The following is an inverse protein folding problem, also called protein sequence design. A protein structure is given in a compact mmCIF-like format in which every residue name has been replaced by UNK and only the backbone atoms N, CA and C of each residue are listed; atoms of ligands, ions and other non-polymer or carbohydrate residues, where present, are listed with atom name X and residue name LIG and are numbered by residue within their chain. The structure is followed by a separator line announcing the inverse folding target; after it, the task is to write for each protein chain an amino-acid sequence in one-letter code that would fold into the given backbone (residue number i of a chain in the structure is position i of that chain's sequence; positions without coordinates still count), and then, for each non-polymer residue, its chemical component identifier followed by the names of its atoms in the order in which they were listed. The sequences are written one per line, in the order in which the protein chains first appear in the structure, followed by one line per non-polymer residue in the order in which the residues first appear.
data_IF_787608662803
#
_entry.id   IF_787608662803
#
_cell.length_a   1.000
_cell.length_b   1.000
_cell.length_c   1.000
_cell.angle_alpha   90.00
_cell.angle_beta   90.00
_cell.angle_gamma   90.00
#
_symmetry.space_group_name_H-M   'P 1'
#
loop_
_entity.id
_entity.type
_entity.pdbx_description
1 polymer ?
#
# COMPACT_ATOMS: atom_id res chain seq x y z
N UNK A 1 11.59 1.66 -21.46
CA UNK A 1 11.46 2.89 -20.79
C UNK A 1 10.48 3.18 -19.47
N UNK A 2 11.05 3.57 -18.22
CA UNK A 2 10.39 2.49 -17.13
C UNK A 2 8.64 3.27 -16.66
N UNK A 3 7.70 2.53 -16.53
CA UNK A 3 6.18 3.34 -16.30
C UNK A 3 6.19 3.67 -15.23
N UNK A 4 7.52 4.13 -14.03
CA UNK A 4 7.24 4.78 -12.80
C UNK A 4 8.82 5.74 -12.91
N UNK A 5 8.67 7.20 -12.18
CA UNK A 5 9.92 7.78 -12.30
C UNK A 5 11.37 7.34 -11.26
N UNK A 6 12.33 7.72 -11.59
CA UNK A 6 13.68 7.24 -10.77
C UNK A 6 13.28 6.97 -9.34
N UNK A 7 12.60 8.05 -8.41
CA UNK A 7 12.41 7.52 -7.52
C UNK A 7 11.62 6.67 -7.07
N UNK A 8 10.38 6.49 -7.56
CA UNK A 8 9.44 5.44 -7.28
C UNK A 8 10.03 3.58 -7.47
N UNK A 9 11.09 4.09 -8.40
CA UNK A 9 11.36 2.83 -8.78
C UNK A 9 12.43 2.19 -7.61
N UNK A 10 13.45 2.96 -7.29
CA UNK A 10 14.16 2.90 -6.07
C UNK A 10 13.44 2.63 -4.90
N UNK A 11 12.32 3.23 -4.36
CA UNK A 11 11.42 3.38 -3.39
C UNK A 11 10.64 1.93 -3.13
N UNK A 12 10.10 1.01 -3.92
CA UNK A 12 9.62 0.12 -4.41
C UNK A 12 10.57 -1.31 -4.14
N UNK A 13 12.17 -0.55 -5.10
CA UNK A 13 12.66 -1.63 -4.95
C UNK A 13 13.29 -1.94 -3.47
N UNK A 14 13.87 -0.51 -2.71
CA UNK A 14 13.99 -0.69 -1.27
C UNK A 14 13.19 -1.36 -0.36
N UNK A 15 11.76 -1.36 -0.43
CA UNK A 15 10.82 -2.32 -0.14
C UNK A 15 11.19 -3.37 -0.52
N UNK A 16 10.76 -3.71 -1.24
CA UNK A 16 11.12 -5.26 -2.02
C UNK A 16 12.47 -5.49 -1.49
N UNK A 17 13.80 -5.31 -1.81
CA UNK A 17 14.78 -5.72 -0.65
C UNK A 17 14.99 -5.96 0.71
N UNK A 18 14.46 -5.07 0.94
CA UNK A 18 14.51 -5.07 3.11
C UNK A 18 13.26 -6.35 3.08
N UNK A 19 12.40 -6.65 2.71
CA UNK A 19 11.45 -7.58 2.47
C UNK A 19 11.61 -9.10 2.19
N UNK A 20 13.24 -9.07 1.40
CA UNK A 20 13.19 -9.95 0.43
C UNK A 20 14.65 -10.38 0.53
N UNK A 21 15.61 -10.13 0.88
CA UNK A 21 17.09 -9.63 1.06
C UNK A 21 17.51 -8.56 2.06
N UNK A 22 18.50 -8.38 1.57
CA UNK A 22 19.26 -7.01 2.40
C UNK A 22 18.74 -5.77 1.65
N UNK A 23 18.74 -4.57 2.28
CA UNK A 23 18.63 -3.47 2.02
C UNK A 23 19.99 -2.53 1.48
N UNK A 24 20.26 -2.15 0.61
CA UNK A 24 21.71 -2.01 -0.02
C UNK A 24 22.08 -0.58 0.89
N UNK A 25 22.90 -0.12 1.59
CA UNK A 25 23.20 1.59 2.01
C UNK A 25 22.89 2.66 0.92
N UNK A 26 23.68 2.40 -0.15
CA UNK A 26 23.77 3.18 -1.54
C UNK A 26 22.51 3.46 -2.15
N UNK A 27 21.78 2.79 -2.42
CA UNK A 27 20.28 2.76 -2.50
C UNK A 27 19.49 3.29 -1.92
N UNK A 28 19.69 3.88 -0.10
CA UNK A 28 19.00 4.38 1.00
C UNK A 28 19.69 5.98 0.22
N UNK A 29 21.00 5.68 0.21
CA UNK A 29 21.55 6.89 -0.28
C UNK A 29 20.93 7.84 -1.17
N UNK A 30 20.67 6.91 -2.35
CA UNK A 30 20.27 7.63 -3.41
C UNK A 30 18.73 7.83 -3.71
N UNK A 31 18.00 7.51 -2.38
CA UNK A 31 16.82 7.91 -2.27
C UNK A 31 16.75 9.12 -1.63
N UNK A 32 17.82 9.60 -0.42
CA UNK A 32 18.14 10.40 0.36
C UNK A 32 18.74 11.61 -0.22
N UNK A 33 18.76 11.70 -1.13
CA UNK A 33 19.54 12.33 -1.83
C UNK A 33 18.64 13.16 -2.85
N UNK A 34 17.25 12.63 -2.80
CA UNK A 34 16.25 12.82 -3.95
C UNK A 34 15.30 14.56 -3.93
N UNK A 35 15.75 15.56 -4.65
CA UNK A 35 15.42 16.60 -4.35
C UNK A 35 13.84 16.81 -4.95
N UNK A 36 13.46 16.73 -5.43
CA UNK A 36 11.96 16.69 -6.27
C UNK A 36 10.86 16.21 -4.94
N UNK A 37 10.28 17.32 -4.71
CA UNK A 37 9.51 17.66 -3.28
C UNK A 37 8.23 17.52 -3.22
N UNK A 38 7.46 16.76 -4.38
CA UNK A 38 5.97 16.34 -4.22
C UNK A 38 5.57 15.84 -2.80
N UNK A 39 4.31 15.60 -2.22
CA UNK A 39 4.65 14.98 -1.16
C UNK A 39 4.22 13.19 -1.11
N UNK A 40 4.39 12.39 -2.20
CA UNK A 40 4.16 10.87 -2.65
C UNK A 40 5.61 10.69 -2.46
N UNK A 41 6.56 11.61 -3.21
CA UNK A 41 8.05 11.51 -2.86
C UNK A 41 8.73 11.80 -1.56
N UNK A 42 7.94 12.76 -0.71
CA UNK A 42 8.55 12.46 0.62
C UNK A 42 8.27 11.94 1.44
N UNK A 43 7.04 11.12 1.12
CA UNK A 43 6.91 10.09 1.85
C UNK A 43 7.70 8.56 1.16
N UNK A 44 8.02 8.42 0.42
CA UNK A 44 9.07 7.30 -0.03
C UNK A 44 10.06 7.60 0.29
N UNK A 45 10.80 8.72 0.83
CA UNK A 45 11.94 8.88 1.01
C UNK A 45 12.33 8.56 2.64
N UNK A 46 10.82 9.26 3.68
CA UNK A 46 10.56 8.72 4.80
C UNK A 46 10.68 7.44 5.00
N UNK A 47 9.98 6.55 4.33
CA UNK A 47 9.43 4.89 4.37
C UNK A 47 10.80 4.22 4.05
N UNK A 48 11.65 4.66 3.47
CA UNK A 48 13.04 4.04 2.79
C UNK A 48 13.98 4.40 3.92
N UNK A 49 13.99 5.41 4.70
CA UNK A 49 15.22 5.76 5.37
C UNK A 49 14.50 5.08 7.03
N UNK A 50 13.33 4.97 7.31
CA UNK A 50 13.01 4.03 8.19
C UNK A 50 12.83 2.54 8.04
N UNK A 51 12.76 2.45 6.52
CA UNK A 51 12.94 0.58 7.03
C UNK A 51 14.83 0.06 7.12
N UNK A 52 15.94 1.03 6.53
CA UNK A 52 17.04 1.17 6.83
C UNK A 52 17.65 1.59 8.25
N UNK A 53 16.53 2.04 9.02
CA UNK A 53 16.86 2.36 10.61
C UNK A 53 17.64 4.04 10.59
N UNK A 54 17.71 4.34 9.67
CA UNK A 54 18.19 5.79 9.35
C UNK A 54 17.34 6.82 10.15
N UNK A 55 17.50 8.04 10.68
CA UNK A 55 16.74 9.39 10.70
C UNK A 55 16.07 9.78 9.54
N UNK A 56 14.85 10.03 10.18
CA UNK A 56 13.82 10.74 9.16
C UNK A 56 13.24 11.55 9.85
N UNK A 57 13.88 12.01 10.56
CA UNK A 57 12.45 13.24 11.54
C UNK A 57 12.85 14.52 10.72
N UNK A 58 13.65 15.16 10.30
CA UNK A 58 13.31 16.21 9.37
C UNK A 58 12.48 16.49 8.39
N UNK A 59 12.61 15.09 7.60
CA UNK A 59 11.35 15.24 7.12
C UNK A 59 10.09 14.64 6.96
N UNK A 60 10.24 14.35 8.59
CA UNK A 60 8.85 13.64 8.77
C UNK A 60 8.05 14.97 9.53
N UNK A 61 9.10 15.89 9.82
CA UNK A 61 8.94 17.21 10.39
C UNK A 61 7.90 18.24 9.00
N UNK A 62 8.59 18.48 7.41
CA UNK A 62 8.58 18.89 6.52
C UNK A 62 6.94 18.09 6.40
N UNK A 63 7.05 16.74 6.16
CA UNK A 63 5.86 16.09 5.67
C UNK A 63 3.93 16.62 6.80
N UNK A 64 4.76 16.74 8.19
CA UNK A 64 3.59 17.43 8.95
C UNK A 64 3.11 18.69 8.89
N UNK A 65 4.07 19.87 8.60
CA UNK A 65 4.00 20.95 7.89
C UNK A 65 3.31 21.21 6.59
N UNK A 66 3.20 19.81 6.09
CA UNK A 66 1.91 19.86 4.57
C UNK A 66 0.65 19.69 4.74
N UNK A 67 0.34 19.25 5.68
CA UNK A 67 -0.90 18.78 6.44
C UNK A 67 -2.10 20.18 6.32
N UNK A 68 -3.07 20.26 5.31
CA UNK A 68 -3.99 21.17 4.95
C UNK A 68 -4.98 21.39 6.35
N UNK A 69 -5.83 22.42 6.96
CA UNK A 69 -6.83 22.60 7.55
C UNK A 69 -7.90 21.61 7.53
N UNK A 70 -8.09 20.86 6.95
CA UNK A 70 -9.11 19.61 6.26
C UNK A 70 -8.39 18.69 6.85
N UNK A 71 -7.49 18.10 7.58
CA UNK A 71 -6.49 17.31 7.84
C UNK A 71 -5.68 15.87 6.85
N UNK A 72 -6.05 16.49 5.48
CA UNK A 72 -5.52 16.09 4.09
C UNK A 72 -4.09 16.59 4.10
N UNK A 73 -3.46 15.50 2.79
CA UNK A 73 -2.27 16.27 2.26
C UNK A 73 -2.95 16.31 0.72
N UNK A 74 -2.20 17.17 0.19
CA UNK A 74 -2.03 17.58 -1.35
C UNK A 74 -0.80 17.13 -1.64
N UNK A 75 -0.79 17.44 -3.35
CA UNK A 75 0.50 17.23 -3.88
C UNK A 75 1.89 17.94 -3.43
N UNK A 76 1.95 19.49 -2.99
CA UNK A 76 2.72 19.50 -1.99
C UNK A 76 2.39 21.03 -1.48
N UNK A 77 3.00 21.65 -0.93
CA UNK A 77 2.65 22.53 0.28
C UNK A 77 2.00 23.99 -0.88
N UNK A 78 0.64 24.06 -0.33
CA UNK A 78 -0.17 24.90 -0.77
C UNK A 78 -1.01 24.20 -1.63
N UNK A 79 -1.20 23.29 -1.80
CA UNK A 79 -1.87 21.93 -2.93
C UNK A 79 -3.59 21.92 -2.06
N UNK A 80 -4.14 21.53 -2.62
CA UNK A 80 -5.58 20.72 -1.95
C UNK A 80 -5.35 19.38 -2.15
N UNK A 81 -6.00 19.26 -0.91
CA UNK A 81 -5.86 17.42 -0.16
C UNK A 81 -6.59 16.57 -1.36
N UNK A 82 -6.19 15.77 -1.38
CA UNK A 82 -6.47 14.39 -2.10
C UNK A 82 -6.06 12.69 -1.60
N UNK A 83 -6.81 12.60 -2.14
CA UNK A 83 -7.08 10.92 -1.01
C UNK A 83 -5.08 10.01 -1.38
N UNK A 84 -4.68 10.40 -2.93
CA UNK A 84 -3.43 9.53 -2.94
C UNK A 84 -2.14 10.14 -1.90
N UNK A 85 -2.15 11.27 -1.82
CA UNK A 85 -1.27 11.73 -1.23
C UNK A 85 -1.24 11.97 0.27
N UNK A 86 -2.48 11.50 1.02
CA UNK A 86 -3.10 11.80 2.30
C UNK A 86 -2.37 9.99 2.43
N UNK A 87 -2.74 9.22 1.87
CA UNK A 87 -2.62 7.65 1.43
C UNK A 87 -1.24 7.12 2.24
N UNK A 88 -0.23 8.04 0.79
CA UNK A 88 1.44 8.28 0.83
C UNK A 88 1.62 8.62 2.26
N UNK A 89 0.98 9.79 3.07
CA UNK A 89 1.28 10.25 4.29
C UNK A 89 1.34 9.59 5.25
N UNK A 90 -0.03 8.90 5.57
CA UNK A 90 0.07 8.22 6.66
C UNK A 90 0.51 6.71 6.45
N UNK A 91 1.17 6.22 4.90
CA UNK A 91 2.03 5.09 5.18
C UNK A 91 3.69 5.51 5.70
N UNK A 92 4.17 7.18 5.20
CA UNK A 92 5.67 7.45 5.55
C UNK A 92 5.57 7.80 7.31
N UNK A 93 4.00 8.04 7.57
CA UNK A 93 3.50 8.42 9.46
C UNK A 93 3.86 7.25 9.62
N UNK A 94 3.64 6.32 9.71
CA UNK A 94 3.55 4.35 10.00
C UNK A 94 4.76 4.46 9.98
N UNK A 95 6.04 4.51 8.96
CA UNK A 95 7.01 3.87 8.96
C UNK A 95 7.98 4.64 9.59
N UNK A 96 7.86 5.90 10.05
CA UNK A 96 8.45 6.58 10.95
C UNK A 96 8.37 6.97 12.31
N UNK A 97 6.92 6.06 12.62
CA UNK A 97 6.78 6.00 14.18
C UNK A 97 5.91 7.62 14.60
N UNK A 98 5.31 8.41 13.24
CA UNK A 98 5.05 9.54 13.98
C UNK A 98 3.62 9.78 14.03
N UNK A 99 3.06 9.85 14.86
CA UNK A 99 1.13 9.99 15.05
C UNK A 99 0.76 11.36 15.44
N UNK A 100 1.37 12.79 15.02
CA UNK A 100 0.45 13.83 15.89
C UNK A 100 -0.16 14.26 14.41
N UNK A 101 0.11 13.95 13.03
CA UNK A 101 -0.72 14.06 11.73
C UNK A 101 -1.85 13.11 11.41
N UNK A 102 -1.48 11.76 12.03
CA UNK A 102 -2.54 10.79 11.72
C UNK A 102 -3.75 10.69 11.80
N UNK A 103 -4.44 11.24 13.10
CA UNK A 103 -6.08 11.18 13.19
C UNK A 103 -6.61 12.16 12.44
N UNK A 104 -6.38 13.22 11.77
CA UNK A 104 -7.01 14.41 10.92
C UNK A 104 -6.66 13.82 9.85
N UNK A 105 -5.35 12.72 9.19
CA UNK A 105 -5.62 12.33 7.96
C UNK A 105 -6.31 11.15 7.49
N UNK A 106 -6.59 10.42 8.41
CA UNK A 106 -7.81 9.47 8.77
C UNK A 106 -8.90 9.82 8.73
N UNK A 107 -9.06 10.84 9.00
CA UNK A 107 -10.66 12.20 9.23
C UNK A 107 -11.04 12.08 7.63
N UNK A 108 -10.16 13.00 7.13
CA UNK A 108 -9.63 12.96 5.64
C UNK A 108 -10.35 12.24 4.79
N UNK A 109 -9.47 10.87 5.02
CA UNK A 109 -10.16 10.36 4.36
C UNK A 109 -10.92 9.22 4.33
N UNK A 110 -11.75 9.50 5.32
CA UNK A 110 -13.28 9.06 5.46
C UNK A 110 -13.90 9.41 4.97
N UNK A 111 -13.74 10.90 4.89
CA UNK A 111 -14.62 12.05 4.40
C UNK A 111 -14.39 12.13 2.27
N UNK A 112 -13.38 11.76 2.34
CA UNK A 112 -12.87 11.39 0.81
C UNK A 112 -13.71 10.86 -0.06
N UNK A 113 -14.02 9.46 0.88
CA UNK A 113 -14.09 8.50 0.31
C UNK A 113 -15.52 8.57 -0.48
N UNK A 114 -15.59 8.44 -1.68
CA UNK A 114 -16.71 8.11 -2.77
C UNK A 114 -17.83 7.51 -2.38
N UNK A 115 -19.74 7.72 -3.17
CA UNK A 115 -20.49 6.27 -2.63
C UNK A 115 -20.15 5.16 -3.14
N UNK A 116 -19.72 4.82 -4.10
CA UNK A 116 -19.05 3.41 -4.56
C UNK A 116 -18.05 2.71 -3.65
N UNK A 117 -17.34 3.82 -2.73
CA UNK A 117 -16.33 3.56 -1.86
C UNK A 117 -14.86 3.71 -2.67
N UNK A 118 -14.58 4.16 -3.85
CA UNK A 118 -13.38 4.69 -4.44
C UNK A 118 -12.56 5.82 -4.21
N UNK A 119 -11.34 5.82 -3.74
CA UNK A 119 -10.12 7.07 -3.92
C UNK A 119 -10.31 7.77 -5.04
N UNK A 120 -10.28 8.98 -5.05
CA UNK A 120 -9.57 9.83 -6.48
C UNK A 120 -8.29 10.88 -5.95
N UNK A 121 -7.62 10.44 -7.28
CA UNK A 121 -6.81 11.61 -7.35
C UNK A 121 -6.47 12.60 -8.60
N UNK A 122 -6.23 13.64 -8.83
CA UNK A 122 -5.99 14.14 -10.34
C UNK A 122 -5.05 13.65 -11.17
N UNK A 123 -5.30 12.98 -12.17
CA UNK A 123 -4.79 12.51 -12.91
C UNK A 123 -4.03 11.71 -12.94
N UNK A 124 -4.96 10.81 -11.84
CA UNK A 124 -3.99 9.49 -11.86
C UNK A 124 -5.03 8.39 -11.27
N UNK A 125 -5.06 7.02 -11.21
CA UNK A 125 -6.16 5.68 -11.68
C UNK A 125 -6.87 5.84 -9.98
N UNK A 126 -8.28 5.78 -10.32
CA UNK A 126 -8.46 5.41 -8.87
C UNK A 126 -8.52 4.14 -8.08
N UNK A 127 -8.61 3.23 -9.36
CA UNK A 127 -8.02 1.59 -8.75
C UNK A 127 -6.92 1.85 -7.80
N UNK A 128 -5.86 3.13 -8.57
CA UNK A 128 -4.30 2.64 -7.49
C UNK A 128 -4.41 3.74 -6.65
N UNK A 129 -4.96 4.15 -6.51
CA UNK A 129 -5.51 5.29 -5.73
C UNK A 129 -6.05 4.43 -4.36
N UNK A 130 -7.48 4.20 -4.79
CA UNK A 130 -7.97 3.62 -3.88
C UNK A 130 -6.92 2.18 -3.06
N UNK A 131 -6.26 1.84 -3.88
CA UNK A 131 -5.42 0.49 -3.25
C UNK A 131 -4.41 1.06 -2.21
N UNK A 132 -3.70 2.12 -2.78
CA UNK A 132 -3.22 2.71 -1.93
C UNK A 132 -3.47 3.65 -0.11
N UNK A 133 -5.39 4.31 -0.18
CA UNK A 133 -5.51 4.26 1.13
C UNK A 133 -5.95 3.17 1.12
N UNK A 134 -5.89 1.96 0.44
CA UNK A 134 -6.38 0.75 1.47
C UNK A 134 -5.11 0.09 2.63
N UNK A 135 -4.17 0.19 1.85
CA UNK A 135 -2.86 -0.15 2.46
C UNK A 135 -2.83 0.83 3.39
N UNK A 136 -2.77 2.38 3.44
CA UNK A 136 -2.53 3.57 4.39
C UNK A 136 -3.44 2.75 5.37
N UNK A 137 -5.01 2.78 5.55
CA UNK A 137 -5.93 2.69 6.08
C UNK A 137 -5.97 1.27 6.99
N UNK A 138 -5.31 0.36 6.37
CA UNK A 138 -4.82 -1.13 7.21
C UNK A 138 -3.80 -0.86 7.73
N UNK A 139 -2.79 -0.10 7.80
CA UNK A 139 -2.02 -0.06 8.86
C UNK A 139 -2.49 0.47 10.04
N UNK A 140 -3.13 1.55 10.32
CA UNK A 140 -3.93 1.85 11.43
C UNK A 140 -5.23 1.03 11.89
N UNK A 141 -5.84 0.01 11.18
CA UNK A 141 -7.00 -0.62 11.53
C UNK A 141 -6.95 -1.05 12.74
N UNK A 142 -6.19 -1.83 13.93
CA UNK A 142 -6.05 -2.29 15.38
C UNK A 142 -6.00 -0.87 15.91
N UNK A 143 -6.18 0.09 16.11
CA UNK A 143 -6.08 1.32 16.84
C UNK A 143 -7.52 2.63 16.47
N UNK A 144 -7.52 2.10 15.28
CA UNK A 144 -8.58 3.50 14.20
C UNK A 144 -9.84 2.73 13.74
N UNK A 145 -10.78 3.58 13.99
CA UNK A 145 -12.10 2.40 13.26
C UNK A 145 -12.61 2.88 11.61
N UNK A 146 -11.39 1.56 10.95
CA UNK A 146 -11.53 2.46 9.48
C UNK A 146 -12.25 0.82 8.31
N UNK A 147 -12.63 0.01 9.84
CA UNK A 147 -13.42 -1.31 8.88
C UNK A 147 -14.22 -0.94 7.53
N UNK A 148 -15.28 -0.08 8.20
CA UNK A 148 -16.23 0.30 7.02
C UNK A 148 -15.82 0.86 5.84
N UNK A 149 -14.65 1.75 5.73
CA UNK A 149 -14.12 2.48 5.15
C UNK A 149 -13.44 1.15 3.81
N UNK A 150 -12.84 0.61 4.92
CA UNK A 150 -11.76 -0.55 4.27
C UNK A 150 -12.78 -1.30 3.23
N UNK A 151 -13.59 -1.86 4.11
CA UNK A 151 -14.22 -2.93 3.18
C UNK A 151 -15.28 -2.17 1.98
N UNK A 152 -15.90 -0.97 2.37
CA UNK A 152 -16.23 -0.49 0.81
C UNK A 152 -15.19 -0.26 -0.04
N UNK A 153 -14.50 0.45 -0.16
CA UNK A 153 -12.86 0.23 -0.81
C UNK A 153 -12.57 -0.94 -1.48
N UNK A 154 -12.47 -2.15 -0.46
CA UNK A 154 -12.69 -3.12 -0.82
C UNK A 154 -13.57 -3.83 -2.43
N UNK A 155 -14.75 -3.43 -1.29
CA UNK A 155 -16.00 -3.94 -2.96
C UNK A 155 -15.43 -3.33 -3.80
N UNK A 156 -15.37 -1.98 -3.83
CA UNK A 156 -14.53 -1.49 -5.64
C UNK A 156 -13.86 -1.87 -6.19
N UNK A 157 -12.68 -2.07 -5.21
CA UNK A 157 -11.98 -2.53 -6.28
C UNK A 157 -12.01 -4.12 -6.69
N UNK A 158 -12.63 -5.45 -5.88
CA UNK A 158 -13.13 -6.22 -6.05
C UNK A 158 -13.98 -6.28 -7.82
N UNK A 159 -14.83 -5.23 -7.31
CA UNK A 159 -15.24 -5.03 -8.67
C UNK A 159 -14.63 -4.67 -10.14
N UNK A 160 -13.61 -3.73 -10.34
CA UNK A 160 -12.59 -3.48 -10.74
C UNK A 160 -11.64 -4.52 -11.61
N UNK A 161 -11.95 -6.05 -10.88
CA UNK A 161 -11.30 -7.15 -11.09
C UNK A 161 -11.67 -7.38 -12.83
N UNK A 162 -10.89 -7.87 -13.81
CA UNK A 162 -11.34 -8.20 -14.84
C UNK A 162 -12.06 -9.95 -14.50
N UNK A 163 -12.82 -10.79 -15.96
CA UNK A 163 -13.31 -12.01 -15.07
C UNK A 163 -12.17 -13.41 -14.52
N UNK A 164 -11.31 -12.82 -15.14
CA UNK A 164 -9.59 -13.67 -15.06
C UNK A 164 -9.16 -13.27 -13.53
N UNK A 165 -9.51 -12.25 -12.98
CA UNK A 165 -9.08 -12.13 -11.50
C UNK A 165 -8.05 -10.92 -11.22
N UNK A 166 -7.50 -10.26 -12.41
CA UNK A 166 -6.62 -8.88 -12.69
C UNK A 166 -7.24 -8.09 -12.43
N UNK A 167 -6.27 -6.85 -12.00
CA UNK A 167 -6.89 -5.37 -12.51
C UNK A 167 -6.46 -4.90 -12.81
N UNK A 168 -6.84 -4.39 -14.26
CA UNK A 168 -6.32 -3.84 -15.91
C UNK A 168 -5.81 -4.78 -16.47
N UNK A 169 -4.47 -4.52 -17.56
CA UNK A 169 -3.56 -5.48 -17.93
C UNK A 169 -2.16 -5.60 -17.36
N UNK A 170 -2.50 -5.01 -16.06
CA UNK A 170 -1.17 -4.35 -15.49
C UNK A 170 -0.59 -5.31 -14.66
N UNK A 171 0.74 -5.67 -14.37
CA UNK A 171 1.34 -6.60 -13.40
C UNK A 171 1.67 -5.76 -12.00
N UNK A 172 2.09 -4.73 -12.31
CA UNK A 172 1.99 -3.71 -10.93
C UNK A 172 1.09 -3.16 -10.49
N UNK A 173 -0.39 -2.74 -11.13
CA UNK A 173 -1.42 -2.49 -10.57
C UNK A 173 -2.17 -4.10 -9.85
N UNK A 174 -2.22 -4.78 -10.87
CA UNK A 174 -3.03 -6.68 -9.76
C UNK A 174 -1.52 -6.27 -8.88
N UNK A 175 -0.42 -6.46 -8.68
CA UNK A 175 0.20 -6.79 -7.22
C UNK A 175 -0.06 -5.70 -5.79
N UNK A 176 -0.03 -4.62 -6.82
CA UNK A 176 -0.67 -3.25 -5.64
C UNK A 176 -2.02 -3.54 -5.14
N UNK A 177 -3.36 -3.70 -6.36
CA UNK A 177 -4.40 -4.08 -5.33
C UNK A 177 -4.16 -5.60 -4.60
N UNK A 178 -3.70 -6.34 -4.84
CA UNK A 178 -3.41 -7.71 -4.12
C UNK A 178 -2.81 -7.39 -2.51
N UNK A 179 -1.82 -6.81 -2.96
CA UNK A 179 -0.94 -6.35 -1.27
C UNK A 179 -2.04 -5.33 -0.97
N UNK A 180 -3.46 -4.94 -1.36
CA UNK A 180 -4.15 -4.01 -0.39
C UNK A 180 -5.11 -5.26 0.27
N UNK A 181 -5.80 -5.67 -0.26
CA UNK A 181 -6.71 -6.99 -0.07
C UNK A 181 -6.67 -8.16 0.68
N UNK A 182 -5.31 -9.06 0.01
CA UNK A 182 -5.41 -9.87 0.52
C UNK A 182 -5.32 -10.25 1.97
N UNK A 183 -5.19 -9.73 3.34
CA UNK A 183 -5.88 -9.62 4.89
C UNK A 183 -7.29 -10.03 4.78
N UNK A 184 -7.97 -8.98 3.65
CA UNK A 184 -9.41 -9.03 4.01
C UNK A 184 -10.57 -9.57 3.19
N UNK A 185 -9.64 -10.25 1.86
CA UNK A 185 -10.31 -11.22 1.22
C UNK A 185 -10.83 -12.69 1.48
N UNK A 186 -11.43 -13.11 1.16
CA UNK A 186 -10.60 -14.74 0.95
C UNK A 186 -10.22 -15.32 0.12
N UNK A 187 -9.08 -15.84 0.79
CA UNK A 187 -7.27 -16.11 -0.42
C UNK A 187 -7.57 -16.74 -1.84
N UNK A 188 -8.49 -17.74 -1.55
CA UNK A 188 -9.17 -18.17 -2.68
C UNK A 188 -10.47 -17.79 -3.31
N UNK A 189 -10.97 -17.81 -4.27
CA UNK A 189 -9.49 -17.92 -5.55
C UNK A 189 -8.98 -16.97 -5.87
N UNK A 190 -8.83 -15.70 -5.30
CA UNK A 190 -8.01 -14.27 -5.61
C UNK A 190 -6.47 -14.51 -5.66
N UNK A 191 -6.05 -15.42 -4.73
CA UNK A 191 -4.26 -15.64 -4.99
C UNK A 191 -4.07 -16.41 -6.14
N UNK A 192 -4.92 -17.34 -6.34
CA UNK A 192 -4.44 -18.48 -7.73
C UNK A 192 -4.89 -17.56 -8.57
N UNK A 193 -5.76 -16.61 -8.97
CA UNK A 193 -6.06 -15.64 -10.11
C UNK A 193 -4.53 -15.04 -10.21
N UNK A 194 -4.10 -14.55 -9.26
CA UNK A 194 -2.83 -12.98 -9.11
C UNK A 194 -2.10 -13.47 -9.58
N UNK A 195 -1.72 -15.10 -9.04
CA UNK A 195 -0.39 -15.72 -9.05
C UNK A 195 -0.31 -16.07 -10.50
N UNK A 196 -1.35 -16.91 -10.99
CA UNK A 196 -1.44 -17.47 -12.15
C UNK A 196 -0.50 -16.07 -13.75
N UNK A 197 -1.29 -15.14 -13.16
CA UNK A 197 -1.30 -13.54 -13.97
C UNK A 197 -0.06 -13.17 -13.63
N UNK A 198 0.76 -13.38 -12.57
CA UNK A 198 1.82 -12.60 -12.68
C UNK A 198 2.95 -13.31 -13.07
N UNK A 199 2.83 -14.65 -12.64
CA UNK A 199 4.24 -15.35 -13.13
C UNK A 199 3.93 -15.98 -14.64
N UNK A 200 2.41 -15.87 -15.21
CA UNK A 200 2.38 -15.99 -16.83
C UNK A 200 2.92 -14.96 -17.49
N UNK A 201 3.35 -13.84 -16.92
CA UNK A 201 4.17 -12.70 -17.04
C UNK A 201 5.76 -12.78 -16.70
N UNK A 202 6.26 -13.48 -16.10
CA UNK A 202 7.50 -13.41 -15.83
C UNK A 202 8.31 -13.63 -16.81
N UNK A 203 9.11 -12.51 -16.99
CA UNK A 203 10.79 -12.88 -18.13
C UNK A 203 11.59 -13.93 -17.79
N UNK A 204 11.83 -14.33 -18.27
CA UNK A 204 13.31 -15.24 -18.55
C UNK A 204 14.35 -14.79 -17.72
N UNK A 205 14.31 -13.58 -17.62
CA UNK A 205 15.39 -12.67 -16.81
C UNK A 205 14.78 -12.87 -15.17
N UNK A 206 13.51 -13.09 -14.84
CA UNK A 206 13.02 -13.42 -13.46
C UNK A 206 12.21 -11.41 -13.67
N UNK A 207 12.52 -11.24 -14.59
CA UNK A 207 11.43 -9.78 -14.50
C UNK A 207 10.19 -9.08 -14.82
N UNK A 208 9.64 -8.19 -14.76
CA UNK A 208 8.50 -7.91 -15.62
C UNK A 208 7.95 -6.92 -16.24
N UNK A 209 7.26 -6.45 -16.85
CA UNK A 209 7.09 -5.26 -17.91
C UNK A 209 8.72 -4.76 -18.66
N UNK A 210 9.00 -6.00 -19.31
CA UNK A 210 10.51 -6.07 -19.87
C UNK A 210 11.59 -5.27 -19.06
N UNK A 211 11.50 -5.45 -18.06
CA UNK A 211 12.91 -5.42 -16.90
C UNK A 211 12.63 -4.31 -16.59
N UNK A 212 11.33 -3.80 -15.96
CA UNK A 212 10.70 -2.41 -15.46
C UNK A 212 10.93 -2.68 -13.79
N UNK A 213 12.09 -1.97 -12.94
CA UNK A 213 12.19 -2.05 -11.69
C UNK A 213 11.22 -1.75 -11.02
N UNK A 214 10.08 -1.01 -11.05
CA UNK A 214 8.76 -0.63 -10.62
C UNK A 214 7.98 -1.96 -10.63
N UNK A 215 7.75 -2.51 -11.71
CA UNK A 215 7.13 -3.29 -11.92
C UNK A 215 7.16 -4.61 -11.19
N UNK A 216 8.41 -4.86 -11.57
CA UNK A 216 9.30 -6.06 -10.89
C UNK A 216 9.19 -6.29 -9.51
N UNK A 217 9.84 -4.92 -8.99
CA UNK A 217 9.54 -4.71 -7.36
C UNK A 217 8.13 -5.23 -7.11
N UNK A 218 6.60 -4.56 -7.32
CA UNK A 218 5.79 -5.11 -6.99
C UNK A 218 5.67 -6.41 -6.87
N UNK A 219 5.40 -6.80 -8.19
CA UNK A 219 4.83 -8.39 -8.90
C UNK A 219 5.62 -9.20 -8.51
N UNK A 220 7.33 -9.52 -7.73
CA UNK A 220 7.87 -9.65 -6.79
C UNK A 220 7.19 -10.28 -5.49
N UNK A 221 6.62 -8.86 -4.82
CA UNK A 221 6.04 -9.42 -3.36
C UNK A 221 4.46 -9.82 -4.27
N UNK A 222 3.57 -9.75 -5.09
CA UNK A 222 2.54 -9.93 -5.37
C UNK A 222 2.72 -11.41 -5.55
N UNK A 223 3.89 -12.27 -6.46
CA UNK A 223 3.74 -13.62 -6.44
C UNK A 223 4.12 -14.57 -4.65
N UNK A 224 4.92 -13.76 -4.14
CA UNK A 224 5.12 -14.66 -3.07
C UNK A 224 3.91 -15.49 -2.20
N UNK A 225 4.34 -16.17 -1.49
CA UNK A 225 3.28 -16.48 -0.81
C UNK A 225 2.93 -16.21 0.67
N UNK A 226 1.63 -15.56 0.92
CA UNK A 226 1.29 -15.20 1.89
C UNK A 226 1.07 -16.05 3.26
N UNK A 227 1.89 -15.62 4.31
CA UNK A 227 2.16 -16.23 5.57
C UNK A 227 0.96 -15.82 6.40
N UNK A 228 -0.07 -16.43 6.63
CA UNK A 228 -1.83 -16.00 7.43
C UNK A 228 -1.08 -14.86 8.10
N UNK A 229 -1.47 -14.15 8.28
CA UNK A 229 -1.33 -13.09 9.18
C UNK A 229 -2.66 -13.11 9.89
N UNK A 230 -2.93 -13.31 11.21
CA UNK A 230 -4.63 -13.04 11.93
C UNK A 230 -5.11 -11.83 11.57
N UNK A 231 -6.11 -11.74 11.04
CA UNK A 231 -6.94 -10.33 10.66
C UNK A 231 -7.04 -9.39 12.08
N UNK A 232 -6.98 -8.09 12.01
CA UNK A 232 -7.24 -6.98 12.43
C UNK A 232 -8.92 -7.37 13.37
N UNK A 233 -8.37 -7.50 14.72
CA UNK A 233 -9.42 -7.41 15.69
C UNK A 233 -10.47 -6.25 15.56
N UNK A 234 -11.54 -6.00 15.59
CA UNK A 234 -12.29 -4.76 15.60
C UNK A 234 -12.05 -4.46 16.89
N UNK A 235 -12.08 -3.52 17.51
CA UNK A 235 -11.95 -2.64 19.00
C UNK A 235 -13.26 -3.14 19.84
N UNK A 236 -12.83 -3.60 21.09
CA UNK A 236 -13.66 -3.92 21.50
C UNK A 236 -14.60 -2.80 22.25
N UNK A 237 -15.92 -2.98 21.38
CA UNK A 237 -17.44 -2.86 21.76
C UNK A 237 -17.87 -3.54 23.29
N UNK A 238 -18.34 -2.40 24.06
CA UNK A 238 -18.58 -2.87 24.98
C UNK A 238 -20.22 -3.42 25.44
N UNK A 239 -20.63 -4.44 24.49
CA UNK A 239 -21.67 -4.65 23.89
C UNK A 239 -21.70 -6.39 23.64
N UNK A 240 -22.49 -6.68 24.50
CA UNK A 240 -22.17 -8.50 24.62
C UNK A 240 -23.42 -8.87 23.39
N UNK A 241 -22.46 -9.56 22.17
CA UNK A 241 -23.54 -10.51 21.74
C UNK A 241 -22.62 -10.81 19.97
N UNK A 242 -22.21 -12.07 19.85
CA UNK A 242 -22.04 -12.58 18.34
C UNK A 242 -20.87 -12.65 18.15
N UNK A 243 -20.01 -13.99 18.29
CA UNK A 243 -18.61 -13.92 17.91
C UNK A 243 -18.72 -14.36 16.16
N UNK A 244 -17.22 -13.51 15.46
CA UNK A 244 -17.74 -13.12 13.77
C UNK A 244 -17.04 -15.21 14.20
N UNK A 245 -17.28 -16.21 13.39
CA UNK A 245 -16.76 -17.25 12.59
C UNK A 245 -15.52 -17.19 12.41
N UNK A 246 -14.04 -17.69 12.63
CA UNK A 246 -13.31 -17.54 12.23
C UNK A 246 -13.21 -18.39 10.96
N UNK A 247 -12.22 -17.43 10.16
CA UNK A 247 -11.76 -17.76 8.52
C UNK A 247 -10.68 -18.67 9.05
N UNK A 248 -10.48 -20.11 9.02
CA UNK A 248 -9.41 -20.96 9.32
C UNK A 248 -8.93 -21.19 8.10
N UNK A 249 -7.98 -20.75 7.97
CA UNK A 249 -6.46 -21.08 6.80
C UNK A 249 -6.37 -22.51 7.55
N UNK A 250 -6.82 -23.49 6.64
CA UNK A 250 -6.67 -25.03 6.51
C UNK A 250 -4.60 -25.29 6.62
N UNK A 251 -4.18 -25.39 7.54
CA UNK A 251 -2.96 -25.34 7.27
C UNK A 251 -2.68 -26.96 6.74
N UNK A 252 -2.36 -27.46 5.40
CA UNK A 252 -1.91 -28.51 5.28
C UNK A 252 -0.43 -28.03 5.34
N UNK A 253 0.28 -28.83 6.20
CA UNK A 253 1.46 -29.51 6.30
C UNK A 253 1.98 -29.42 5.43
N UNK A 254 3.19 -28.91 4.86
CA UNK A 254 3.99 -29.55 3.80
C UNK A 254 5.25 -30.92 5.03
N UNK A 255 4.98 -31.86 4.99
CA UNK A 255 5.47 -32.96 5.03
C UNK A 255 6.52 -33.04 4.16
N UNK A 256 7.89 -32.88 4.32
CA UNK A 256 9.09 -33.21 3.22
C UNK A 256 8.95 -34.70 3.86
N UNK A 257 9.78 -35.35 2.46
CA UNK A 257 10.15 -36.57 2.15
C UNK A 257 11.22 -36.53 1.28
#
# INVERSE_FOLDING_TARGET
MSIATALQNRAEAAQTLKTLSTLPANLVDAIAGETEGNTEYLARRIASLAFAGRDASALVVELSARQNSDGGFGGGPGYDSNALDTGWALIALKSAKAFAAVSPALGYLILAQASDGSYSAAGRSDVESTAVVVLALGLYASQFESFAAISRAVLYLLAQRTPAGQWGNSAFLTATVYAAIHDVVPLEPTTTAVRGFLTARQGADGSWDNGDPFSTSLALRGVRPIRCRAPPRPARSNSGTSSPVPIRCSFRSISTA
#
